data_IF_258780508857
#
_entry.id   IF_258780508857
#
_cell.length_a   1.000
_cell.length_b   1.000
_cell.length_c   1.000
_cell.angle_alpha   90.00
_cell.angle_beta   90.00
_cell.angle_gamma   90.00
#
_symmetry.space_group_name_H-M   'P 1'
#
loop_
_entity.id
_entity.type
_entity.pdbx_description
1 polymer ?
#
# COMPACT_ATOMS: atom_id res chain seq x y z
N UNK A 1 -2.64 -2.64 19.60
CA UNK A 1 -2.09 -3.69 19.29
C UNK A 1 -2.88 -4.80 19.88
N UNK A 2 -3.55 -5.56 20.16
CA UNK A 2 -4.61 -6.17 21.15
C UNK A 2 -3.71 -7.35 21.14
N UNK A 3 -3.54 -7.81 22.80
CA UNK A 3 -2.55 -8.70 23.26
C UNK A 3 -3.32 -10.55 22.40
N UNK A 4 -4.53 -10.29 21.81
CA UNK A 4 -5.96 -11.44 21.42
C UNK A 4 -4.92 -11.68 20.13
N UNK A 5 -4.94 -9.95 19.52
CA UNK A 5 -4.27 -10.45 17.80
C UNK A 5 -3.36 -11.16 17.82
N UNK A 6 -2.53 -10.71 18.81
CA UNK A 6 -1.24 -11.83 18.76
C UNK A 6 -1.18 -13.90 18.77
N UNK A 7 -2.00 -13.46 19.30
CA UNK A 7 -2.44 -15.30 19.10
C UNK A 7 -3.05 -15.82 18.00
N UNK A 8 -3.99 -14.77 17.28
CA UNK A 8 -4.21 -15.05 16.21
C UNK A 8 -3.03 -15.48 14.96
N UNK A 9 -2.51 -14.41 14.92
CA UNK A 9 -1.29 -14.53 13.96
C UNK A 9 -0.61 -15.30 14.12
N UNK A 10 -0.10 -16.15 15.57
CA UNK A 10 0.92 -16.97 15.47
C UNK A 10 0.30 -18.06 15.06
N UNK A 11 -1.24 -18.64 15.44
CA UNK A 11 -2.08 -19.49 14.82
C UNK A 11 -2.18 -19.93 13.50
N UNK A 12 -2.35 -18.59 13.36
CA UNK A 12 -2.40 -18.54 10.96
C UNK A 12 -0.56 -18.77 10.86
N UNK A 13 0.44 -18.50 11.16
CA UNK A 13 1.29 -18.30 10.98
C UNK A 13 1.94 -19.81 10.75
N UNK A 14 1.63 -20.51 11.90
CA UNK A 14 1.58 -22.02 12.48
C UNK A 14 0.86 -22.74 11.39
N UNK A 15 -0.59 -22.38 10.42
CA UNK A 15 -1.59 -22.88 9.95
C UNK A 15 -0.19 -22.79 8.39
N UNK A 16 0.34 -21.87 8.21
CA UNK A 16 0.38 -21.55 6.91
C UNK A 16 1.97 -22.09 6.53
N UNK A 17 2.73 -22.60 7.92
CA UNK A 17 4.18 -22.99 7.95
C UNK A 17 3.59 -24.58 7.98
N UNK A 18 2.79 -25.07 8.25
CA UNK A 18 2.31 -26.50 7.79
C UNK A 18 1.62 -27.03 7.09
N UNK A 19 1.32 -26.59 6.01
CA UNK A 19 1.01 -27.14 4.78
C UNK A 19 1.52 -27.73 4.07
N UNK A 20 1.40 -28.63 3.49
CA UNK A 20 2.56 -30.11 2.60
C UNK A 20 3.10 -29.47 1.88
N UNK A 21 2.89 -28.36 1.02
CA UNK A 21 3.37 -28.00 0.21
C UNK A 21 4.77 -26.29 0.09
N UNK A 22 4.34 -26.21 1.51
CA UNK A 22 4.78 -24.91 1.91
C UNK A 22 6.33 -24.34 1.19
N UNK A 23 7.15 -24.97 1.43
CA UNK A 23 8.46 -24.96 0.57
C UNK A 23 8.13 -24.36 -0.97
N UNK A 24 7.59 -25.54 -1.68
CA UNK A 24 7.20 -25.09 -2.87
C UNK A 24 6.34 -23.60 -3.28
N UNK A 25 5.63 -23.06 -2.37
CA UNK A 25 4.66 -22.34 -2.56
C UNK A 25 5.46 -20.78 -2.40
N UNK A 26 6.66 -21.13 -1.06
CA UNK A 26 7.86 -20.39 -0.87
C UNK A 26 8.30 -19.86 -1.88
N UNK A 27 9.12 -21.18 -2.64
CA UNK A 27 9.80 -20.96 -3.97
C UNK A 27 9.19 -19.75 -5.41
N UNK A 28 7.26 -20.93 -5.47
CA UNK A 28 6.90 -19.86 -6.52
C UNK A 28 6.72 -18.37 -6.10
N UNK A 29 6.16 -17.99 -5.00
CA UNK A 29 6.19 -16.96 -4.42
C UNK A 29 7.64 -15.61 -4.95
N UNK A 30 8.81 -16.34 -4.41
CA UNK A 30 10.16 -15.60 -4.41
C UNK A 30 10.50 -15.27 -5.59
N UNK A 31 10.14 -16.34 -6.53
CA UNK A 31 10.02 -16.35 -8.31
C UNK A 31 8.63 -15.14 -8.79
N UNK A 32 8.29 -14.94 -8.17
CA UNK A 32 7.30 -14.09 -8.78
C UNK A 32 7.42 -12.88 -8.60
N UNK A 33 7.69 -12.67 -7.08
CA UNK A 33 8.30 -11.24 -6.69
C UNK A 33 9.92 -10.89 -7.46
N UNK A 34 10.34 -11.58 -8.26
CA UNK A 34 11.74 -11.26 -9.02
C UNK A 34 11.12 -10.88 -9.93
N UNK A 35 10.21 -11.58 -10.60
CA UNK A 35 9.87 -11.38 -11.81
C UNK A 35 9.03 -10.42 -11.97
N UNK A 36 8.43 -9.35 -10.92
CA UNK A 36 7.66 -7.96 -10.67
C UNK A 36 9.06 -7.27 -10.61
N UNK A 37 9.75 -7.58 -9.69
CA UNK A 37 10.75 -6.55 -9.64
C UNK A 37 11.43 -6.01 -11.09
N UNK A 38 11.74 -6.96 -12.30
CA UNK A 38 12.50 -6.48 -13.28
C UNK A 38 11.02 -6.53 -14.34
N UNK A 39 9.74 -6.32 -14.03
CA UNK A 39 8.56 -6.34 -14.95
C UNK A 39 8.71 -5.14 -15.96
N UNK A 40 9.22 -3.90 -15.33
CA UNK A 40 9.64 -2.42 -16.07
C UNK A 40 10.80 -1.97 -15.80
N UNK A 41 11.65 -1.58 -16.48
CA UNK A 41 12.55 -1.18 -17.21
C UNK A 41 12.31 0.37 -16.48
N UNK A 42 11.43 0.99 -16.81
CA UNK A 42 11.23 1.96 -16.44
C UNK A 42 9.83 3.00 -15.48
N UNK A 43 10.42 3.85 -14.96
CA UNK A 43 9.77 3.76 -13.58
C UNK A 43 8.27 4.55 -13.74
N UNK A 44 7.66 5.36 -15.03
CA UNK A 44 6.54 5.67 -15.68
C UNK A 44 5.81 4.36 -15.95
N UNK A 45 6.28 3.32 -16.46
CA UNK A 45 5.43 1.82 -17.00
C UNK A 45 5.05 1.53 -15.38
N UNK A 46 5.84 1.70 -14.28
CA UNK A 46 5.80 1.17 -12.87
C UNK A 46 4.35 2.31 -12.82
N UNK A 47 4.12 3.38 -12.66
CA UNK A 47 3.47 4.25 -12.22
C UNK A 47 1.98 3.84 -13.52
N UNK A 48 2.09 3.67 -14.92
CA UNK A 48 0.82 3.80 -15.94
C UNK A 48 0.58 2.27 -15.47
N UNK A 49 1.29 0.90 -15.00
CA UNK A 49 0.69 -0.04 -14.63
C UNK A 49 -0.01 -0.04 -13.21
N UNK A 50 0.28 0.72 -12.31
CA UNK A 50 -0.22 0.75 -11.51
C UNK A 50 -1.65 1.80 -11.26
N UNK A 51 -1.49 2.84 -12.34
CA UNK A 51 -3.03 3.40 -12.24
C UNK A 51 -4.21 2.47 -12.95
N UNK A 52 -3.58 1.86 -14.00
CA UNK A 52 -4.25 0.88 -14.78
C UNK A 52 -5.22 -0.22 -13.68
N UNK A 53 -4.49 -0.57 -12.59
CA UNK A 53 -5.27 -1.56 -11.79
C UNK A 53 -6.44 -0.87 -11.38
N UNK A 54 -6.86 -0.16 -11.44
CA UNK A 54 -8.15 0.71 -11.15
C UNK A 54 -9.47 -0.20 -12.29
N UNK A 55 -8.97 -0.30 -13.16
CA UNK A 55 -9.77 -1.03 -14.05
C UNK A 55 -11.01 -1.57 -13.61
N UNK A 56 -9.86 -2.68 -12.43
CA UNK A 56 -10.66 -4.06 -12.07
C UNK A 56 -10.20 -5.04 -12.91
N UNK A 57 -9.56 -4.67 -14.18
CA UNK A 57 -9.40 -6.25 -14.97
C UNK A 57 -8.20 -6.89 -14.45
N UNK A 58 -8.27 -8.24 -14.79
CA UNK A 58 -7.57 -9.02 -14.25
C UNK A 58 -6.13 -8.41 -14.79
N UNK A 59 -4.51 -8.52 -14.09
CA UNK A 59 -3.53 -8.10 -13.48
C UNK A 59 -2.73 -8.65 -15.01
N UNK A 60 -3.08 -9.50 -15.66
CA UNK A 60 -2.50 -10.16 -16.58
C UNK A 60 -2.76 -9.50 -17.93
N UNK A 61 -4.17 -9.53 -17.85
CA UNK A 61 -4.69 -8.11 -18.79
C UNK A 61 -3.75 -6.78 -18.93
N UNK A 62 -4.14 -5.98 -17.38
CA UNK A 62 -3.26 -4.84 -17.49
C UNK A 62 -1.75 -4.97 -17.74
N UNK A 63 -1.02 -5.75 -17.40
CA UNK A 63 0.68 -6.05 -17.81
C UNK A 63 0.56 -5.77 -19.22
N UNK A 64 -0.46 -6.77 -19.83
CA UNK A 64 -0.48 -6.89 -21.22
C UNK A 64 -0.79 -5.57 -22.37
N UNK A 65 -1.96 -5.02 -21.75
CA UNK A 65 -1.50 -3.35 -21.93
C UNK A 65 -0.32 -2.89 -22.07
N UNK A 66 -0.21 -2.47 -20.48
CA UNK A 66 1.49 -2.03 -20.49
C UNK A 66 2.39 -2.47 -21.30
N UNK A 67 2.69 -4.13 -21.39
CA UNK A 67 3.75 -4.18 -22.49
C UNK A 67 3.74 -3.91 -24.37
N UNK A 68 2.19 -3.82 -24.26
CA UNK A 68 2.30 -3.71 -25.84
C UNK A 68 1.84 -1.71 -26.07
N UNK A 69 1.85 -1.23 -25.09
CA UNK A 69 2.34 0.51 -24.90
C UNK A 69 3.82 0.56 -25.10
N UNK A 70 4.52 -0.22 -24.68
CA UNK A 70 6.01 0.07 -24.71
C UNK A 70 6.20 -0.37 -25.64
N UNK A 71 5.81 -1.86 -26.20
CA UNK A 71 6.42 -2.41 -27.61
C UNK A 71 5.97 -0.99 -29.26
N UNK A 72 5.18 -0.57 -28.38
CA UNK A 72 4.39 0.65 -29.69
C UNK A 72 5.95 1.79 -29.36
N UNK A 73 5.71 2.06 -28.29
CA UNK A 73 6.06 3.54 -28.34
C UNK A 73 8.16 3.30 -27.81
N UNK A 74 8.70 2.44 -27.52
CA UNK A 74 9.67 2.21 -27.18
C UNK A 74 10.05 2.59 -28.78
N UNK A 75 11.64 3.19 -27.99
CA UNK A 75 12.58 3.71 -29.34
C UNK A 75 13.93 3.01 -28.78
N UNK A 76 14.82 2.70 -29.75
CA UNK A 76 16.30 2.30 -29.39
C UNK A 76 17.16 3.21 -29.04
N UNK A 77 16.86 4.42 -29.30
CA UNK A 77 17.26 5.69 -28.78
C UNK A 77 16.99 6.65 -27.49
N UNK A 78 15.72 6.23 -27.08
CA UNK A 78 14.88 7.50 -26.11
C UNK A 78 14.25 6.23 -25.23
N UNK A 79 14.69 6.22 -24.20
CA UNK A 79 13.99 5.64 -23.12
C UNK A 79 12.21 6.27 -22.89
N UNK A 80 11.69 4.91 -22.24
CA UNK A 80 10.20 5.90 -21.87
C UNK A 80 10.04 6.74 -20.38
N UNK A 81 10.67 7.64 -20.54
CA UNK A 81 11.23 8.54 -19.37
C UNK A 81 9.04 8.83 -19.12
N UNK A 82 9.35 9.25 -17.58
CA UNK A 82 7.81 10.28 -16.77
C UNK A 82 7.39 11.24 -17.83
N UNK A 83 8.02 12.36 -18.68
CA UNK A 83 7.98 13.74 -19.50
C UNK A 83 7.38 12.86 -20.63
N UNK A 84 7.91 11.45 -21.34
CA UNK A 84 7.77 11.06 -22.46
C UNK A 84 6.92 10.28 -22.63
N UNK A 85 6.68 9.30 -21.45
CA UNK A 85 5.16 8.51 -21.62
C UNK A 85 4.04 9.72 -21.21
N UNK A 86 4.02 10.77 -20.10
CA UNK A 86 3.26 11.89 -20.13
C UNK A 86 2.49 12.17 -21.48
N UNK A 87 3.58 12.67 -21.97
CA UNK A 87 3.39 13.04 -23.73
C UNK A 87 2.72 12.35 -24.47
N UNK A 88 2.88 10.93 -24.50
CA UNK A 88 2.76 10.19 -25.25
C UNK A 88 0.86 9.74 -25.04
N UNK A 89 1.13 10.06 -23.34
CA UNK A 89 -0.48 9.51 -22.85
C UNK A 89 -1.63 10.80 -23.29
N UNK A 90 -1.11 12.35 -23.27
CA UNK A 90 -1.63 13.11 -24.04
C UNK A 90 -2.00 13.56 -25.15
N UNK A 91 -1.23 12.58 -26.04
CA UNK A 91 -1.79 12.59 -27.45
C UNK A 91 -2.56 11.53 -28.05
N UNK A 92 -2.41 9.95 -27.64
CA UNK A 92 -3.01 9.11 -27.72
C UNK A 92 -4.71 9.12 -27.54
N UNK A 93 -4.87 9.98 -26.44
CA UNK A 93 -6.31 9.49 -25.75
C UNK A 93 -6.64 8.17 -24.97
N UNK A 94 -8.14 8.29 -24.96
CA UNK A 94 -8.28 7.11 -23.72
C UNK A 94 -8.03 5.35 -23.81
N UNK A 95 -8.26 5.05 -24.99
CA UNK A 95 -8.08 3.79 -25.95
C UNK A 95 -7.07 2.92 -24.59
N UNK A 96 -5.77 3.30 -24.72
CA UNK A 96 -4.97 2.77 -23.06
C UNK A 96 -5.39 2.70 -22.03
N UNK A 97 -6.48 3.17 -21.72
CA UNK A 97 -7.20 3.65 -20.45
C UNK A 97 -8.43 2.69 -20.48
N UNK A 98 -8.54 1.79 -21.26
CA UNK A 98 -9.98 1.05 -21.27
C UNK A 98 -11.30 2.11 -21.64
N UNK A 99 -11.04 3.30 -22.16
CA UNK A 99 -11.69 4.16 -22.28
C UNK A 99 -12.36 4.95 -21.01
N UNK A 100 -11.68 4.90 -20.06
CA UNK A 100 -12.07 5.10 -18.82
C UNK A 100 -11.48 6.49 -18.87
N UNK A 101 -11.80 7.49 -18.97
CA UNK A 101 -11.54 9.39 -18.41
C UNK A 101 -10.40 9.39 -17.07
N UNK A 102 -10.97 8.74 -16.09
CA UNK A 102 -10.87 8.70 -14.70
C UNK A 102 -9.35 8.00 -14.40
N UNK A 103 -9.19 7.11 -14.79
CA UNK A 103 -7.79 6.66 -15.06
C UNK A 103 -6.66 7.26 -15.80
N UNK A 104 -6.86 7.35 -17.13
CA UNK A 104 -6.39 8.56 -17.54
C UNK A 104 -5.94 9.47 -16.38
N UNK A 105 -6.91 10.22 -15.85
CA UNK A 105 -6.41 11.47 -14.94
C UNK A 105 -6.07 11.01 -13.49
N UNK A 106 -5.64 10.38 -13.14
CA UNK A 106 -5.10 9.18 -12.45
C UNK A 106 -3.80 9.58 -13.03
N UNK A 107 -3.57 8.75 -13.88
CA UNK A 107 -1.89 8.80 -14.31
C UNK A 107 -1.38 10.06 -14.67
N UNK A 108 -1.98 10.45 -15.45
CA UNK A 108 -1.33 12.02 -15.24
C UNK A 108 -1.11 12.65 -14.11
N UNK A 109 -1.81 12.83 -13.25
CA UNK A 109 -1.18 13.12 -11.97
C UNK A 109 -0.36 12.14 -11.03
N UNK A 110 0.18 11.22 -11.56
CA UNK A 110 0.54 10.51 -10.64
C UNK A 110 2.26 10.76 -11.93
N UNK A 111 1.91 10.49 -12.87
CA UNK A 111 3.61 11.09 -13.68
C UNK A 111 3.59 12.32 -13.28
N UNK A 112 2.82 13.25 -13.26
CA UNK A 112 3.25 15.12 -12.56
C UNK A 112 4.07 14.96 -11.64
N UNK A 113 2.73 14.22 -10.30
CA UNK A 113 3.73 14.50 -8.97
C UNK A 113 5.37 13.75 -9.20
N UNK A 114 5.68 12.71 -9.39
CA UNK A 114 6.99 12.00 -9.77
C UNK A 114 7.74 12.70 -10.62
N UNK A 115 6.96 13.47 -11.42
CA UNK A 115 8.06 14.59 -12.24
C UNK A 115 8.55 15.37 -11.48
N UNK A 116 7.48 16.22 -11.00
CA UNK A 116 7.94 17.22 -10.33
C UNK A 116 9.30 16.73 -8.82
N UNK A 117 8.98 15.82 -8.41
CA UNK A 117 10.11 15.05 -7.54
C UNK A 117 11.08 14.77 -7.99
N UNK A 118 11.53 14.10 -9.24
CA UNK A 118 12.71 14.07 -10.15
C UNK A 118 13.64 14.92 -10.45
N UNK A 119 12.41 16.11 -10.84
CA UNK A 119 13.42 17.56 -10.98
C UNK A 119 14.07 18.27 -9.83
N UNK A 120 13.00 18.22 -8.61
CA UNK A 120 13.94 18.23 -7.34
C UNK A 120 15.22 17.56 -6.96
N UNK A 121 15.13 15.96 -7.48
CA UNK A 121 16.66 15.24 -6.95
C UNK A 121 17.05 15.39 -8.55
N UNK A 122 17.40 16.51 -8.59
CA UNK A 122 18.63 16.24 -10.26
C UNK A 122 20.17 15.01 -10.32
N UNK A 123 19.93 14.75 -9.50
CA UNK A 123 21.55 13.67 -9.61
C UNK A 123 20.82 12.27 -9.69
N UNK A 124 19.22 11.80 -8.82
CA UNK A 124 18.98 10.66 -9.10
C UNK A 124 18.14 9.99 -10.12
N UNK A 125 18.01 9.03 -10.68
CA UNK A 125 17.30 8.54 -11.52
C UNK A 125 15.61 8.35 -11.18
N UNK A 126 14.85 8.78 -12.47
CA UNK A 126 13.23 8.14 -12.03
C UNK A 126 13.17 6.97 -10.90
N UNK A 127 13.77 6.01 -11.63
CA UNK A 127 13.41 4.87 -10.73
C UNK A 127 13.76 4.54 -9.16
N UNK A 128 15.15 5.48 -8.91
CA UNK A 128 15.28 5.66 -7.79
C UNK A 128 14.50 6.56 -7.14
N UNK A 129 13.76 7.61 -7.30
CA UNK A 129 13.16 8.40 -6.94
C UNK A 129 11.87 7.69 -6.16
N UNK A 130 10.95 7.10 -7.51
CA UNK A 130 10.16 6.34 -7.35
C UNK A 130 10.45 5.01 -6.05
N UNK A 131 11.27 4.24 -6.16
CA UNK A 131 11.93 2.83 -5.44
C UNK A 131 12.02 3.96 -3.52
N UNK A 132 12.88 5.38 -3.90
CA UNK A 132 13.18 6.25 -2.29
C UNK A 132 11.00 6.38 -1.99
N UNK A 133 10.57 7.20 -2.63
CA UNK A 133 9.55 7.15 -2.39
C UNK A 133 9.01 5.93 -1.61
N UNK A 134 8.54 4.41 -2.44
CA UNK A 134 7.87 3.22 -1.62
C UNK A 134 8.23 2.79 -0.61
N UNK A 135 9.50 3.33 -0.19
CA UNK A 135 10.55 2.87 0.85
C UNK A 135 10.36 3.74 1.80
N UNK A 136 9.52 5.22 1.83
CA UNK A 136 9.87 6.53 2.66
C UNK A 136 8.90 6.33 3.96
N UNK A 137 8.09 4.70 4.43
CA UNK A 137 7.28 4.72 5.32
C UNK A 137 7.90 3.60 5.90
N UNK A 138 7.88 3.52 7.26
CA UNK A 138 7.59 2.67 7.93
C UNK A 138 6.08 2.03 8.00
N UNK A 139 6.16 0.46 7.34
CA UNK A 139 4.40 0.08 7.27
C UNK A 139 3.94 -0.16 8.98
N UNK A 140 3.88 0.02 10.01
CA UNK A 140 3.37 -0.29 11.01
C UNK A 140 2.99 1.27 11.72
N UNK A 141 3.57 2.17 11.19
CA UNK A 141 3.61 3.80 11.47
C UNK A 141 2.24 3.76 10.08
N UNK A 142 2.42 3.67 8.93
CA UNK A 142 1.77 3.67 7.69
C UNK A 142 0.42 3.38 7.99
N UNK A 143 0.13 2.15 8.51
CA UNK A 143 -0.77 1.27 9.12
C UNK A 143 -1.37 2.43 10.16
N UNK A 144 -1.08 2.50 11.15
CA UNK A 144 -1.47 2.74 12.25
C UNK A 144 -1.57 4.43 12.05
N UNK A 145 -1.40 5.34 11.65
CA UNK A 145 -1.69 6.62 11.14
C UNK A 145 -2.74 6.90 10.07
N UNK A 146 -3.13 5.50 8.98
CA UNK A 146 -3.39 5.63 7.89
C UNK A 146 -2.71 6.92 6.95
N UNK A 147 -1.92 6.50 6.62
CA UNK A 147 -0.58 7.93 6.26
C UNK A 147 -0.92 8.17 4.72
N UNK A 148 -1.83 6.58 3.77
CA UNK A 148 -2.09 7.14 2.58
C UNK A 148 -3.22 8.35 1.93
N UNK A 149 -4.03 8.63 3.36
CA UNK A 149 -4.86 9.66 3.41
C UNK A 149 -4.22 11.08 3.41
N UNK A 150 -3.16 10.84 3.91
CA UNK A 150 -2.26 12.67 3.90
C UNK A 150 -1.14 12.37 3.31
N UNK A 151 -0.92 11.32 2.60
CA UNK A 151 0.41 11.52 2.08
C UNK A 151 0.59 12.31 0.73
N UNK A 152 1.48 12.63 1.04
CA UNK A 152 1.48 14.48 -0.31
C UNK A 152 2.05 14.06 -1.24
N UNK A 153 2.26 13.39 -2.16
CA UNK A 153 2.82 12.59 -3.52
C UNK A 153 1.58 11.68 -4.26
N UNK A 154 1.58 10.57 -3.61
CA UNK A 154 0.29 10.21 -4.07
C UNK A 154 -0.84 10.13 -3.34
N UNK A 155 -1.45 10.01 -2.15
CA UNK A 155 -2.39 10.39 -1.35
C UNK A 155 -3.33 11.73 -1.38
N UNK A 156 -2.64 12.60 -2.51
CA UNK A 156 -3.57 13.75 -2.39
C UNK A 156 -3.90 13.75 -3.96
N UNK A 157 -3.81 12.73 -4.89
CA UNK A 157 -4.39 12.39 -6.17
C UNK A 157 -5.83 11.77 -5.80
N UNK A 158 -6.79 13.07 -6.54
CA UNK A 158 -8.21 12.12 -6.35
C UNK A 158 -8.46 10.55 -7.22
N UNK A 159 -8.98 9.75 -6.30
CA UNK A 159 -9.24 8.28 -6.77
C UNK A 159 -8.28 7.83 -6.60
N UNK A 160 -7.05 7.83 -6.12
CA UNK A 160 -5.88 6.95 -5.32
C UNK A 160 -6.88 6.57 -4.33
N UNK A 161 -6.83 5.05 -4.37
CA UNK A 161 -7.06 4.52 -2.38
C UNK A 161 -5.93 3.91 -2.26
N UNK A 162 -6.33 2.97 -0.94
CA UNK A 162 -5.19 2.07 -0.16
C UNK A 162 -4.60 1.31 -1.22
N UNK A 163 -5.12 0.13 -1.91
CA UNK A 163 -4.94 -0.99 -2.76
C UNK A 163 -4.42 -0.44 -3.54
N UNK A 164 -4.45 0.77 -4.62
CA UNK A 164 -3.91 1.33 -5.79
C UNK A 164 -2.32 1.92 -4.77
N UNK A 165 -2.37 2.44 -3.71
CA UNK A 165 -1.35 3.12 -3.14
C UNK A 165 -0.01 2.15 -3.16
N UNK A 166 -0.52 0.92 -2.54
CA UNK A 166 0.11 -0.26 -2.23
C UNK A 166 0.85 -1.18 -3.63
N UNK A 167 0.27 -0.86 -4.74
CA UNK A 167 0.33 -1.66 -5.53
C UNK A 167 1.32 -1.11 -6.00
N UNK A 168 1.38 0.72 -6.01
CA UNK A 168 3.04 1.35 -7.04
C UNK A 168 4.11 1.02 -5.75
N UNK A 169 3.58 1.18 -4.31
CA UNK A 169 4.45 0.89 -3.67
C UNK A 169 5.65 -0.41 -3.81
N UNK A 170 4.53 -2.03 -4.23
CA UNK A 170 5.51 -2.91 -4.06
C UNK A 170 6.06 -2.98 -5.42
N UNK A 171 5.01 -2.67 -6.62
CA UNK A 171 5.93 -2.61 -8.02
C UNK A 171 7.15 -1.66 -7.69
N UNK A 172 7.24 -0.64 -7.04
CA UNK A 172 8.20 0.37 -7.45
C UNK A 172 9.72 -0.02 -6.16
N UNK A 173 9.46 -1.97 -5.83
CA UNK A 173 10.41 -2.32 -4.36
C UNK A 173 9.99 -1.89 -3.30
N UNK A 174 8.80 -1.64 -2.97
CA UNK A 174 8.73 -1.74 -1.47
C UNK A 174 8.26 -2.78 -0.40
N UNK A 175 8.46 -2.90 0.37
CA UNK A 175 8.28 -4.12 1.42
C UNK A 175 7.13 -4.12 1.82
N UNK A 176 5.70 -4.23 0.86
CA UNK A 176 4.27 -3.57 1.57
C UNK A 176 3.69 -5.13 1.00
N UNK A 177 2.40 -5.44 1.50
CA UNK A 177 1.56 -6.10 0.53
C UNK A 177 0.11 -5.53 -0.09
N UNK A 178 -0.39 -5.45 -1.27
CA UNK A 178 -1.63 -4.79 -1.57
C UNK A 178 -2.69 -5.67 -0.96
N UNK A 179 -3.57 -4.57 -0.21
CA UNK A 179 -4.79 -5.11 0.20
C UNK A 179 -5.79 -5.72 -0.89
N UNK A 180 -6.40 -6.80 -0.69
CA UNK A 180 -7.76 -7.17 -1.63
C UNK A 180 -8.43 -7.94 -1.16
N UNK A 181 -9.69 -8.10 -2.05
CA UNK A 181 -11.00 -9.01 -1.32
C UNK A 181 -10.53 -10.44 -0.91
N UNK A 182 -10.18 -10.98 -2.39
CA UNK A 182 -9.17 -12.44 -2.19
C UNK A 182 -8.33 -12.78 -1.18
N UNK A 183 -7.66 -11.53 -0.74
CA UNK A 183 -6.95 -11.68 0.68
C UNK A 183 -7.39 -11.67 1.28
N UNK A 184 -8.40 -10.96 1.85
CA UNK A 184 -9.05 -10.78 3.15
C UNK A 184 -9.74 -12.24 3.18
N UNK A 185 -10.42 -12.97 2.51
CA UNK A 185 -10.84 -14.26 2.24
C UNK A 185 -9.48 -15.11 3.20
N UNK A 186 -8.91 -15.37 2.58
CA UNK A 186 -7.68 -15.94 3.25
C UNK A 186 -7.13 -15.77 4.38
N UNK A 187 -6.97 -14.18 5.14
CA UNK A 187 -6.92 -14.22 6.13
C UNK A 187 -8.14 -14.30 7.01
N UNK A 188 -9.26 -14.67 6.88
CA UNK A 188 -10.24 -15.06 7.90
C UNK A 188 -10.70 -16.45 7.72
N UNK A 189 -10.23 -17.13 6.08
CA UNK A 189 -9.89 -18.79 6.66
C UNK A 189 -8.96 -18.85 7.92
N UNK A 190 -7.76 -18.35 7.54
CA UNK A 190 -6.41 -18.45 8.70
C UNK A 190 -7.23 -18.44 10.34
N UNK A 191 -8.03 -17.37 10.33
CA UNK A 191 -8.25 -16.88 11.37
C UNK A 191 -7.18 -15.58 12.02
N UNK A 192 -6.46 -14.98 11.30
CA UNK A 192 -6.03 -13.89 11.40
C UNK A 192 -6.30 -12.25 11.17
N UNK A 193 -7.59 -12.11 10.49
CA UNK A 193 -8.56 -11.68 10.30
C UNK A 193 -9.85 -11.90 10.26
N UNK A 194 -11.16 -10.79 11.29
CA UNK A 194 -12.24 -10.95 11.52
C UNK A 194 -12.98 -11.00 10.43
N UNK A 195 -14.31 -11.37 10.19
CA UNK A 195 -15.12 -11.54 9.11
C UNK A 195 -15.21 -10.28 8.77
N UNK A 196 -15.93 -9.29 9.90
CA UNK A 196 -16.57 -7.99 10.18
C UNK A 196 -15.47 -7.25 9.59
N UNK A 197 -14.52 -7.65 9.45
CA UNK A 197 -13.00 -6.42 9.27
C UNK A 197 -12.73 -6.47 7.46
N UNK A 198 -13.07 -7.85 6.96
CA UNK A 198 -12.98 -7.96 5.46
C UNK A 198 -12.89 -7.00 4.67
N UNK A 199 -14.24 -6.01 4.87
CA UNK A 199 -14.11 -4.62 3.81
C UNK A 199 -13.16 -3.59 4.30
N UNK A 200 -12.42 -3.96 5.21
CA UNK A 200 -11.63 -2.68 5.50
C UNK A 200 -10.23 -2.89 5.36
N UNK A 201 -9.78 -2.19 3.95
CA UNK A 201 -8.26 -2.53 3.70
C UNK A 201 -7.36 -1.81 4.54
N UNK A 202 -7.21 -1.66 5.38
CA UNK A 202 -6.45 -1.31 6.55
C UNK A 202 -6.42 -2.46 7.45
N UNK A 203 -7.52 -3.04 7.55
CA UNK A 203 -7.63 -4.18 8.71
C UNK A 203 -6.83 -5.44 7.68
N UNK A 204 -7.29 -5.71 6.59
CA UNK A 204 -6.62 -6.53 5.47
C UNK A 204 -5.03 -6.34 5.65
N UNK A 205 -4.93 -5.11 5.34
CA UNK A 205 -2.93 -4.90 5.10
C UNK A 205 -2.50 -5.51 6.41
N UNK A 206 -3.02 -4.58 7.69
CA UNK A 206 -2.32 -4.93 9.01
C UNK A 206 -2.37 -6.41 9.31
N UNK A 207 -3.07 -7.27 9.19
CA UNK A 207 -3.06 -8.35 9.50
C UNK A 207 -2.36 -9.45 8.58
N UNK A 208 -2.04 -9.24 7.31
CA UNK A 208 -1.16 -9.39 6.09
C UNK A 208 0.07 -9.04 6.29
N UNK A 209 0.78 -8.29 7.00
CA UNK A 209 1.98 -7.38 7.51
C UNK A 209 2.21 -8.30 8.67
N UNK A 210 1.34 -8.29 9.64
CA UNK A 210 1.70 -8.98 10.82
C UNK A 210 1.90 -10.59 10.55
N UNK A 211 0.98 -11.60 9.73
CA UNK A 211 1.54 -12.72 9.32
C UNK A 211 2.78 -13.09 8.81
N UNK A 212 3.22 -11.78 7.72
CA UNK A 212 4.76 -11.44 7.53
C UNK A 212 5.25 -11.41 8.24
N UNK A 213 5.43 -11.11 9.43
CA UNK A 213 6.59 -10.90 10.38
C UNK A 213 6.17 -12.06 11.05
N UNK A 214 5.17 -12.66 11.42
CA UNK A 214 5.25 -14.31 12.43
C UNK A 214 5.58 -15.61 11.73
N UNK A 215 5.60 -15.36 10.09
CA UNK A 215 6.59 -16.44 9.13
C UNK A 215 8.01 -16.00 9.18
N UNK A 216 8.50 -14.57 9.59
CA UNK A 216 9.98 -13.92 9.08
C UNK A 216 9.87 -13.80 7.81
N UNK A 217 9.32 -13.06 6.86
CA UNK A 217 9.64 -13.33 5.67
C UNK A 217 9.56 -12.25 4.80
N UNK A 218 9.52 -11.31 3.63
CA UNK A 218 9.52 -10.40 3.40
C UNK A 218 8.15 -10.09 2.79
N UNK A 219 7.18 -9.05 3.10
CA UNK A 219 5.97 -8.88 2.92
C UNK A 219 5.54 -9.28 1.54
N UNK A 220 5.99 -8.94 0.55
CA UNK A 220 5.80 -9.22 -1.10
C UNK A 220 5.70 -10.40 -1.33
N UNK A 221 6.66 -11.60 -0.33
CA UNK A 221 6.80 -12.70 -0.65
C UNK A 221 4.85 -13.79 -0.19
N UNK A 222 4.68 -13.16 1.01
CA UNK A 222 3.47 -13.52 1.43
C UNK A 222 2.69 -13.11 1.27
N UNK A 223 2.39 -11.58 0.11
CA UNK A 223 1.16 -11.39 -0.20
C UNK A 223 1.14 -12.35 -1.61
N UNK A 224 2.41 -12.46 -2.43
CA UNK A 224 2.19 -13.29 -3.23
C UNK A 224 1.42 -14.68 -2.76
N UNK A 225 1.97 -15.18 -1.73
CA UNK A 225 1.50 -16.75 -1.17
C UNK A 225 0.43 -16.49 -1.00
N UNK A 226 -0.77 -15.73 -0.55
CA UNK A 226 -1.62 -15.51 -0.02
C UNK A 226 -2.67 -15.70 -1.32
N UNK A 227 -2.55 -14.44 -2.44
CA UNK A 227 -2.79 -14.14 -3.51
C UNK A 227 -3.09 -15.47 -4.40
N UNK A 228 -2.04 -16.39 -3.96
CA UNK A 228 -2.23 -17.86 -4.85
C UNK A 228 -3.16 -18.61 -4.23
N UNK A 229 -3.12 -18.70 -2.92
CA UNK A 229 -4.16 -19.50 -1.97
C UNK A 229 -5.47 -18.86 -2.51
N UNK A 230 -5.77 -17.80 -3.00
CA UNK A 230 -6.70 -17.45 -3.15
C UNK A 230 -7.68 -17.70 -4.26
N UNK A 231 -6.54 -17.74 -5.27
CA UNK A 231 -7.02 -17.97 -6.44
C UNK A 231 -6.82 -19.91 -6.96
N UNK A 232 -6.27 -20.31 -5.83
CA UNK A 232 -6.38 -22.05 -5.84
C UNK A 232 -7.68 -22.46 -4.83
N UNK A 233 -8.41 -21.50 -4.07
CA UNK A 233 -9.74 -21.21 -3.36
C UNK A 233 -9.53 -22.32 -1.83
N UNK A 234 -7.78 -22.50 -2.01
CA UNK A 234 -7.69 -23.16 -0.59
C UNK A 234 -7.81 -22.44 0.37
N UNK A 235 -8.81 -23.06 1.42
CA UNK A 235 -9.47 -22.04 2.53
C UNK A 235 -9.68 -23.38 3.59
N UNK A 236 -8.71 -24.36 3.30
CA UNK A 236 -8.93 -25.18 4.35
C UNK A 236 -7.06 -25.23 4.93
N UNK A 237 -7.18 -25.14 6.22
CA UNK A 237 -5.82 -25.23 7.04
C UNK A 237 -5.85 -25.94 7.75
N UNK A 238 -4.30 -26.70 8.40
CA UNK A 238 -4.14 -27.86 9.38
C UNK A 238 -4.64 -26.52 10.49
N UNK A 239 -5.32 -27.54 11.65
CA UNK A 239 -5.39 -26.90 12.95
C UNK A 239 -4.32 -26.98 13.76
N UNK A 240 -3.83 -25.96 14.52
CA UNK A 240 -2.54 -25.96 15.10
C UNK A 240 -3.14 -27.06 17.03
N UNK A 241 -1.81 -27.59 17.08
CA UNK A 241 -1.95 -28.72 18.21
C UNK A 241 -2.84 -27.80 19.30
N UNK A 242 -3.42 -28.27 20.04
CA UNK A 242 -4.23 -27.40 21.06
C UNK A 242 -3.06 -26.76 22.51
N UNK A 243 -3.14 -26.13 23.11
CA UNK A 243 -2.02 -25.90 23.91
C UNK A 243 -2.17 -26.78 25.08
N UNK A 244 -1.38 -27.64 25.35
CA UNK A 244 -0.92 -28.69 26.79
C UNK A 244 -1.45 -27.45 27.42
N UNK A 245 -2.54 -28.09 28.20
CA UNK A 245 -2.86 -28.18 29.88
C UNK A 245 -1.62 -28.20 30.50
N UNK A 246 -0.92 -27.33 31.34
CA UNK A 246 0.09 -27.38 32.02
C UNK A 246 -0.86 -28.62 33.32
N UNK A 247 0.22 -29.87 32.57
CA UNK A 247 -0.16 -30.76 33.97
C UNK A 247 -0.30 -30.01 35.26
N UNK A 248 -1.46 -29.90 35.88
CA UNK A 248 -1.64 -29.97 37.55
C UNK A 248 -0.82 -30.60 37.98
N UNK A 249 0.45 -30.92 38.37
CA UNK A 249 0.88 -31.37 39.22
C UNK A 249 0.15 -32.17 40.47
N UNK A 250 -0.21 -33.25 40.11
CA UNK A 250 -1.24 -34.22 41.28
C UNK A 250 0.20 -34.55 42.03
N UNK A 251 0.67 -33.61 43.18
CA UNK A 251 1.52 -34.33 43.71
C UNK A 251 1.42 -33.15 44.79
N UNK A 252 0.41 -33.28 46.02
CA UNK A 252 0.76 -33.25 47.37
C UNK A 252 -1.03 -33.37 47.74
N UNK A 253 -1.56 -35.04 47.61
CA UNK A 253 -2.22 -35.28 48.62
C UNK A 253 -1.98 -36.29 49.60
N UNK A 254 -0.94 -35.61 50.51
CA UNK A 254 -0.36 -36.33 51.64
C UNK A 254 -0.57 -35.62 52.91
N UNK A 255 -1.52 -36.55 53.27
CA UNK A 255 -1.61 -36.92 54.82
C UNK A 255 -1.46 -35.78 55.66
N UNK A 256 -2.36 -35.08 56.09
CA UNK A 256 -2.36 -34.48 57.43
C UNK A 256 -3.70 -34.77 58.12
N UNK A 257 -3.99 -35.71 58.58
CA UNK A 257 -5.04 -35.69 59.42
C UNK A 257 -4.93 -35.21 60.92
N UNK A 258 -5.46 -34.37 61.03
CA UNK A 258 -5.92 -33.57 62.54
C UNK A 258 -5.89 -31.84 62.83
N UNK A 259 -6.71 -31.79 63.46
CA UNK A 259 -7.24 -30.61 64.48
C UNK A 259 -8.71 -29.68 64.10
N UNK A 260 -10.00 -30.05 64.47
CA UNK A 260 -10.68 -28.98 65.20
C UNK A 260 -10.51 -27.53 65.21
N UNK A 261 -11.51 -26.90 64.81
CA UNK A 261 -12.45 -25.82 65.74
C UNK A 261 -12.48 -24.40 64.56
N UNK A 262 -13.70 -24.39 64.70
CA UNK A 262 -14.93 -23.06 65.13
C UNK A 262 -14.42 -21.56 64.03
N UNK A 263 -15.56 -21.37 63.10
CA UNK A 263 -15.49 -20.08 63.32
C UNK A 263 -15.77 -18.98 62.40
N UNK A 264 -17.06 -18.99 62.02
CA UNK A 264 -17.23 -17.68 61.42
C UNK A 264 -17.67 -17.04 60.07
N UNK A 265 -18.68 -17.15 59.37
CA UNK A 265 -19.24 -16.33 58.83
C UNK A 265 -18.59 -15.24 57.42
N UNK A 266 -19.68 -15.40 56.55
CA UNK A 266 -19.70 -14.22 55.84
C UNK A 266 -19.43 -14.20 54.06
N UNK A 267 -20.28 -14.61 53.28
CA UNK A 267 -20.68 -13.74 52.34
C UNK A 267 -19.97 -13.98 51.16
N UNK A 268 -20.72 -14.02 49.77
CA UNK A 268 -21.40 -13.75 48.55
C UNK A 268 -20.13 -13.18 47.56
N UNK A 269 -19.38 -14.01 47.26
CA UNK A 269 -18.99 -13.92 45.31
C UNK A 269 -20.14 -14.16 44.53
N UNK A 270 -20.37 -13.18 43.48
CA UNK A 270 -21.20 -12.95 42.71
C UNK A 270 -20.25 -13.49 41.59
N UNK A 271 -20.43 -14.43 40.33
CA UNK A 271 -20.03 -14.71 39.53
C UNK A 271 -20.58 -13.43 38.37
N UNK A 272 -19.41 -12.86 37.99
CA UNK A 272 -19.79 -11.61 37.02
C UNK A 272 -19.50 -12.30 35.51
N UNK A 273 -20.73 -12.16 34.88
CA UNK A 273 -20.91 -12.42 33.36
C UNK A 273 -20.68 -10.94 32.80
N UNK A 274 -19.57 -11.23 32.33
CA UNK A 274 -18.86 -10.15 31.26
C UNK A 274 -20.08 -9.85 30.77
N UNK A 275 -21.04 -8.98 30.63
CA UNK A 275 -21.82 -8.92 29.69
C UNK A 275 -21.34 -8.05 28.43
N UNK A 276 -21.65 -8.67 27.77
CA UNK A 276 -21.10 -8.02 25.79
C UNK A 276 -21.80 -6.70 26.32
N UNK A 277 -20.84 -5.70 25.28
CA UNK A 277 -20.85 -4.54 25.12
C UNK A 277 -22.33 -4.25 23.99
N UNK A 278 -23.27 -3.97 24.05
CA UNK A 278 -24.44 -3.36 23.26
C UNK A 278 -24.03 -3.05 21.93
N UNK A 279 -24.89 -3.32 21.11
CA UNK A 279 -24.45 -2.22 19.76
C UNK A 279 -24.54 -0.73 19.56
N UNK A 280 -25.27 -0.07 20.86
CA UNK A 280 -25.18 1.40 21.06
C UNK A 280 -23.66 1.45 21.86
N UNK A 281 -23.77 0.66 22.85
CA UNK A 281 -21.98 1.02 22.71
C UNK A 281 -21.38 1.38 22.40
N UNK A 282 -21.03 0.00 21.02
CA UNK A 282 -20.08 -0.22 20.30
C UNK A 282 -20.10 1.61 19.50
N UNK A 283 -21.07 1.98 18.66
CA UNK A 283 -21.80 2.97 18.10
C UNK A 283 -21.03 4.40 18.93
N UNK A 284 -21.42 4.50 20.37
CA UNK A 284 -20.75 5.69 21.22
C UNK A 284 -19.59 6.05 21.50
N UNK A 285 -18.76 4.62 21.64
CA UNK A 285 -17.25 4.33 21.39
C UNK A 285 -16.43 4.92 19.97
N UNK A 286 -17.15 4.27 18.87
CA UNK A 286 -16.85 4.81 17.68
C UNK A 286 -17.34 6.24 17.49
N UNK A 287 -18.13 6.83 17.54
CA UNK A 287 -18.37 8.31 17.85
C UNK A 287 -17.28 9.13 18.88
N UNK A 288 -17.12 8.55 19.88
CA UNK A 288 -15.91 9.25 21.09
C UNK A 288 -14.65 9.15 20.81
N UNK A 289 -13.93 8.05 19.92
CA UNK A 289 -12.72 8.14 18.72
C UNK A 289 -12.74 8.99 17.34
N UNK A 290 -13.97 9.14 16.77
CA UNK A 290 -13.83 10.05 15.80
C UNK A 290 -13.80 11.39 16.49
N UNK A 291 -14.48 12.16 17.36
CA UNK A 291 -14.35 13.20 17.67
C UNK A 291 -12.55 13.32 18.56
N UNK A 292 -11.91 12.39 19.28
CA UNK A 292 -11.27 12.52 19.48
C UNK A 292 -9.55 12.25 18.49
N UNK A 293 -9.84 12.03 17.35
CA UNK A 293 -9.21 11.98 16.12
C UNK A 293 -9.76 13.47 15.56
N UNK A 294 -10.51 13.96 15.48
CA UNK A 294 -10.33 15.86 15.33
C UNK A 294 -10.37 17.00 16.35
N UNK A 295 -9.99 16.33 17.42
CA UNK A 295 -8.95 17.21 18.37
C UNK A 295 -7.51 17.24 18.21
N UNK A 296 -7.37 15.81 17.91
CA UNK A 296 -5.76 16.04 17.58
C UNK A 296 -4.99 16.18 16.28
N UNK A 297 -5.93 16.88 15.32
CA UNK A 297 -5.53 17.13 14.20
C UNK A 297 -5.66 18.85 14.35
N UNK A 298 -5.15 19.75 15.45
CA UNK A 298 -5.20 20.96 15.54
C UNK A 298 -3.53 21.60 14.99
N UNK A 299 -3.17 22.18 13.77
CA UNK A 299 -2.30 22.18 13.22
C UNK A 299 -1.14 22.75 13.99
N UNK A 300 -0.04 21.91 14.40
CA UNK A 300 1.06 22.84 14.84
C UNK A 300 1.56 23.08 14.16
N UNK A 301 1.80 24.96 14.49
CA UNK A 301 2.39 25.96 13.52
C UNK A 301 3.89 25.84 13.84
N UNK A 302 4.28 24.93 12.79
CA UNK A 302 6.12 25.17 12.47
C UNK A 302 6.32 26.39 12.50
N UNK A 303 7.09 26.99 13.48
CA UNK A 303 7.92 28.19 13.27
C UNK A 303 8.66 27.77 12.30
N UNK A 304 8.85 28.59 11.27
CA UNK A 304 10.24 28.72 10.19
C UNK A 304 10.97 29.42 11.11
N UNK A 305 12.52 29.05 11.07
CA UNK A 305 13.60 29.20 11.67
C UNK A 305 14.94 30.19 11.17
N UNK A 306 14.05 30.88 9.74
CA UNK A 306 15.37 31.66 8.85
C UNK A 306 15.11 32.49 7.42
N UNK A 307 14.37 33.81 8.64
CA UNK A 307 13.68 34.98 7.67
C UNK A 307 15.38 35.64 8.43
N UNK A 308 16.29 35.68 8.54
CA UNK A 308 17.22 37.06 8.46
C UNK A 308 18.10 37.18 7.61
N UNK A 309 18.74 38.01 6.98
CA UNK A 309 19.28 38.65 6.28
C UNK A 309 19.43 38.11 4.91
N UNK A 310 18.34 39.25 4.00
CA UNK A 310 18.50 39.08 2.45
C UNK A 310 18.86 40.73 2.43
N UNK A 311 20.54 40.71 1.78
CA UNK A 311 20.78 42.56 1.66
C UNK A 311 20.50 42.88 0.46
N UNK A 312 19.81 43.96 0.25
CA UNK A 312 20.24 45.14 -0.88
C UNK A 312 20.08 45.00 -2.42
N UNK A 313 19.28 45.14 -2.92
CA UNK A 313 18.56 45.35 -4.40
C UNK A 313 19.53 46.55 -4.91
N UNK A 314 19.99 46.43 -5.72
CA UNK A 314 20.23 47.77 -6.23
C UNK A 314 19.72 47.86 -7.66
N UNK A 315 18.88 49.29 -7.91
CA UNK A 315 18.20 49.80 -8.95
C UNK A 315 19.47 49.83 -10.05
N UNK A 316 19.25 49.33 -11.11
CA UNK A 316 19.42 50.19 -12.44
C UNK A 316 18.95 49.56 -13.56
N UNK A 317 18.31 51.11 -14.53
CA UNK A 317 17.39 51.03 -15.69
C UNK A 317 18.72 50.51 -16.88
N UNK A 318 17.67 50.03 -18.05
CA UNK A 318 18.69 49.91 -19.25
C UNK A 318 17.87 48.80 -20.03
N UNK A 319 16.62 49.79 -20.99
CA UNK A 319 16.83 49.82 -22.45
C UNK A 319 16.35 48.69 -22.70
N UNK A 320 14.90 48.72 -23.66
CA UNK A 320 14.76 47.80 -24.61
C UNK A 320 15.09 48.13 -25.86
N UNK A 321 15.39 47.44 -26.63
CA UNK A 321 15.17 46.73 -28.12
C UNK A 321 14.18 46.58 -28.84
N UNK A 322 13.53 47.50 -29.59
CA UNK A 322 12.47 47.26 -30.30
C UNK A 322 12.12 45.96 -31.21
N UNK A 323 11.49 45.04 -31.50
CA UNK A 323 11.08 43.90 -32.52
C UNK A 323 10.92 44.44 -33.99
N UNK A 324 11.94 44.13 -34.30
CA UNK A 324 11.92 44.24 -36.38
C UNK A 324 10.95 43.61 -36.84
N UNK A 325 10.17 44.29 -37.52
CA UNK A 325 9.39 43.94 -38.57
C UNK A 325 9.91 42.53 -39.73
N UNK A 326 8.89 41.54 -40.36
CA UNK A 326 9.22 40.65 -41.17
C UNK A 326 8.88 41.35 -42.47
N UNK A 327 10.13 41.69 -43.33
CA UNK A 327 10.03 41.88 -44.98
C UNK A 327 9.19 40.87 -45.91
N UNK A 328 8.11 41.47 -46.44
CA UNK A 328 7.46 40.46 -47.49
C UNK A 328 8.57 40.37 -48.91
N UNK A 329 8.66 39.79 -49.16
CA UNK A 329 9.15 39.27 -50.66
C UNK A 329 8.24 38.42 -50.99
N UNK A 330 7.27 38.35 -52.09
CA UNK A 330 7.44 38.44 -53.55
C UNK A 330 7.47 37.07 -54.18
N UNK A 331 7.00 36.38 -54.79
CA UNK A 331 6.75 36.05 -56.20
C UNK A 331 7.71 35.13 -56.91
N UNK A 332 7.38 34.05 -57.17
CA UNK A 332 7.51 33.70 -58.83
C UNK A 332 6.63 32.20 -58.99
N UNK A 333 5.77 31.84 -59.65
CA UNK A 333 5.16 30.72 -60.46
C UNK A 333 5.21 31.02 -61.99
N UNK A 334 4.96 29.96 -62.61
CA UNK A 334 5.13 28.87 -62.83
C UNK A 334 5.77 27.91 -63.78
N UNK A 335 5.98 26.83 -63.64
CA UNK A 335 6.37 25.87 -64.60
C UNK A 335 6.09 24.35 -64.83
N UNK A 336 5.08 24.26 -65.74
CA UNK A 336 4.59 22.82 -66.62
C UNK A 336 5.91 22.16 -67.14
N UNK A 337 4.87 20.88 -67.08
CA UNK A 337 5.67 19.88 -68.14
C UNK A 337 6.45 18.57 -67.89
N UNK A 338 5.72 17.38 -67.90
CA UNK A 338 6.88 16.12 -68.16
C UNK A 338 5.85 15.28 -67.13
#
# INVERSE_FOLDING_TARGET
MDLRTGGALEAAAWKVRNLEDFGARLERAARRVDEIDRAHETAALVIFEAALTRSGRPIEEVRETVRRFEETFADEEEDLTIPRVSGILNVEGDSWFYDDPSIRTITGQLLGQFQHRVTQYNYVSEHEVLRRWANSYDTKLFIRRRIHETEPIVGVVEGVDLPLMQYLRAAAGGDTIVPSPRIARVLVALGALEEDDAGDDYAVLAAAEGLALRLELPAPMVGEMLTRLAAEDHLQFPEPPAPERPEESAEEAGDAAGATATGGGGSGGTDGEAEKPSAEDRAARKAARAEEARRGAEPTRVQDPQAKDAPGTPEEAGDKPEPAAPEAGAEDAPGKEG
#
